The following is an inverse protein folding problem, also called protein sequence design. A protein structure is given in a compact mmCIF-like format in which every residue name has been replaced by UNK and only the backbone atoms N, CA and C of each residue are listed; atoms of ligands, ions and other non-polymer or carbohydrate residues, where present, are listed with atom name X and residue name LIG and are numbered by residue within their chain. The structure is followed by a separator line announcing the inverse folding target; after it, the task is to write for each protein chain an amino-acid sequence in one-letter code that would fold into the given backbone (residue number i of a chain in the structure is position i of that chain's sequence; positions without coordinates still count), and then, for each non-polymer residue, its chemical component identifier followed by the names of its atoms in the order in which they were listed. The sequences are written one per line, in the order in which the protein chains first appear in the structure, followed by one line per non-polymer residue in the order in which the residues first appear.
data_IF_924003449808
#
_entry.id   IF_924003449808
#
_cell.length_a   1.000
_cell.length_b   1.000
_cell.length_c   1.000
_cell.angle_alpha   90.00
_cell.angle_beta   90.00
_cell.angle_gamma   90.00
#
_symmetry.space_group_name_H-M   'P 1'
#
loop_
_entity.id
_entity.type
_entity.pdbx_description
1 polymer ?
#
# COMPACT_ATOMS: atom_id res chain seq x y z
N UNK A 1 19.25 -2.04 5.42
CA UNK A 1 18.32 -0.72 5.26
C UNK A 1 16.65 -1.72 5.45
N UNK A 2 15.75 -0.70 5.28
CA UNK A 2 14.29 -1.18 5.56
C UNK A 2 13.48 -0.50 4.64
N UNK A 3 12.17 -1.02 4.00
CA UNK A 3 11.44 -0.74 3.14
C UNK A 3 9.93 -0.64 3.23
N UNK A 4 9.36 0.34 3.02
CA UNK A 4 7.95 0.37 2.93
C UNK A 4 7.10 0.41 1.73
N UNK A 5 6.13 -0.96 1.12
CA UNK A 5 5.80 -0.60 -0.02
C UNK A 5 4.43 -0.55 0.29
N UNK A 6 3.87 0.57 -0.11
CA UNK A 6 2.17 1.06 -0.50
C UNK A 6 1.36 0.74 -2.21
N UNK A 7 0.78 0.09 -1.91
CA UNK A 7 -0.31 0.03 -3.22
C UNK A 7 -1.14 0.98 -3.14
N UNK A 8 -1.24 1.82 -4.66
CA UNK A 8 -2.17 2.85 -4.89
C UNK A 8 -3.69 2.13 -5.05
N UNK A 9 -3.57 1.28 -6.29
CA UNK A 9 -5.48 1.15 -6.73
C UNK A 9 -5.37 -0.65 -6.24
N UNK A 10 -4.55 -1.12 -5.29
CA UNK A 10 -4.95 -2.39 -4.79
C UNK A 10 -5.30 -3.35 -6.12
N UNK A 11 -5.86 -4.76 -6.14
CA UNK A 11 -5.67 -5.55 -7.07
C UNK A 11 -7.12 -6.16 -7.32
N UNK A 12 -8.40 -5.82 -8.20
CA UNK A 12 -9.77 -6.03 -8.39
C UNK A 12 -10.13 -7.34 -7.85
N UNK A 13 -9.40 -8.62 -7.80
CA UNK A 13 -9.95 -9.91 -7.80
C UNK A 13 -8.99 -10.52 -6.32
N UNK A 14 -10.01 -11.12 -5.79
CA UNK A 14 -9.63 -12.42 -4.56
C UNK A 14 -9.16 -14.03 -5.57
N UNK A 15 -8.94 -13.35 -7.73
CA UNK A 15 -9.24 -14.86 -8.29
C UNK A 15 -8.38 -14.38 -8.71
N UNK A 16 -7.20 -15.13 -8.91
CA UNK A 16 -6.05 -15.09 -9.65
C UNK A 16 -6.73 -15.73 -11.45
N UNK A 17 -5.57 -15.34 -12.69
CA UNK A 17 -5.85 -16.24 -13.26
C UNK A 17 -7.30 -16.55 -14.02
N UNK A 18 -8.57 -15.69 -14.29
CA UNK A 18 -9.20 -15.55 -15.30
C UNK A 18 -9.38 -14.43 -15.80
N UNK A 19 -8.64 -14.24 -17.37
CA UNK A 19 -8.84 -12.93 -17.72
C UNK A 19 -9.89 -12.01 -18.26
N UNK A 20 -11.05 -12.63 -18.32
CA UNK A 20 -12.46 -12.69 -18.57
C UNK A 20 -12.96 -12.55 -18.49
N UNK A 21 -14.53 -12.23 -17.48
CA UNK A 21 -15.36 -12.08 -16.59
C UNK A 21 -16.64 -11.52 -17.49
N UNK A 22 -17.49 -12.03 -17.69
CA UNK A 22 -18.71 -11.08 -18.79
C UNK A 22 -19.33 -10.01 -17.58
N UNK A 23 -19.32 -8.99 -17.89
CA UNK A 23 -19.50 -7.65 -16.59
C UNK A 23 -21.37 -7.33 -17.02
N UNK A 24 -22.15 -7.85 -15.79
CA UNK A 24 -23.68 -7.52 -16.10
C UNK A 24 -23.99 -6.32 -15.88
N UNK A 25 -25.13 -5.95 -15.95
CA UNK A 25 -25.27 -4.73 -16.01
C UNK A 25 -25.43 -3.92 -14.58
N UNK A 26 -25.01 -4.66 -13.34
CA UNK A 26 -25.00 -4.76 -11.45
C UNK A 26 -23.39 -4.64 -11.75
N UNK A 27 -22.54 -4.43 -12.83
CA UNK A 27 -21.16 -4.09 -12.25
C UNK A 27 -20.60 -2.49 -11.81
N UNK A 28 -22.12 -2.10 -12.68
CA UNK A 28 -21.51 -0.44 -12.52
C UNK A 28 -22.00 0.04 -11.10
N UNK A 29 -22.51 -0.60 -9.72
CA UNK A 29 -22.49 -0.71 -8.97
C UNK A 29 -21.33 -0.80 -8.24
N UNK A 30 -20.58 -1.90 -8.39
CA UNK A 30 -19.48 -2.63 -7.99
C UNK A 30 -18.06 -1.50 -8.63
N UNK A 31 -18.08 -0.54 -9.44
CA UNK A 31 -17.51 0.36 -10.06
C UNK A 31 -17.42 1.50 -9.03
N UNK A 32 -18.71 2.12 -8.61
CA UNK A 32 -18.57 3.10 -7.85
C UNK A 32 -18.11 2.75 -6.45
N UNK A 33 -18.34 1.45 -5.92
CA UNK A 33 -17.88 1.28 -4.46
C UNK A 33 -16.50 1.02 -4.53
N UNK A 34 -15.78 0.78 -5.85
CA UNK A 34 -14.45 0.91 -5.75
C UNK A 34 -13.88 2.29 -6.00
N UNK A 35 -14.43 3.04 -6.58
CA UNK A 35 -13.98 4.27 -6.94
C UNK A 35 -14.30 5.32 -5.70
N UNK A 36 -14.69 4.55 -4.73
CA UNK A 36 -15.22 5.69 -3.71
C UNK A 36 -14.45 5.17 -2.37
N UNK A 37 -13.77 3.65 -2.97
CA UNK A 37 -12.81 2.87 -1.99
C UNK A 37 -11.07 3.32 -2.59
N UNK A 38 -10.71 3.40 -3.41
CA UNK A 38 -9.72 4.40 -4.25
C UNK A 38 -9.72 5.19 -3.82
N UNK A 39 -10.22 6.05 -3.82
CA UNK A 39 -10.63 7.76 -3.25
C UNK A 39 -10.51 7.69 -2.16
N UNK A 40 -10.82 6.67 -1.44
CA UNK A 40 -10.31 6.66 0.37
C UNK A 40 -8.95 6.41 0.24
N UNK A 41 -8.45 5.82 0.00
CA UNK A 41 -7.22 4.75 0.23
C UNK A 41 -6.06 6.10 -0.49
N UNK A 42 -5.98 6.52 -1.65
CA UNK A 42 -5.99 7.41 -2.14
C UNK A 42 -5.30 9.27 -1.35
N UNK A 43 -6.25 8.98 -0.43
CA UNK A 43 -6.38 10.66 0.39
C UNK A 43 -5.51 9.77 1.91
N UNK A 44 -5.80 8.62 2.27
CA UNK A 44 -5.21 8.15 2.87
C UNK A 44 -3.60 7.64 2.74
N UNK A 45 -2.91 7.27 1.74
CA UNK A 45 -1.66 7.39 1.16
C UNK A 45 -1.04 8.69 1.42
N UNK A 46 -2.18 9.69 0.66
CA UNK A 46 -1.21 11.10 1.12
C UNK A 46 -0.93 11.70 2.40
N UNK A 47 -1.82 11.38 3.19
CA UNK A 47 -1.50 11.73 4.32
C UNK A 47 -0.43 10.98 5.01
N UNK A 48 -0.65 9.50 4.88
CA UNK A 48 1.27 8.51 5.00
C UNK A 48 2.43 9.14 4.32
N UNK A 49 1.79 9.87 3.03
CA UNK A 49 3.43 9.98 2.31
C UNK A 49 3.80 11.95 2.68
N UNK A 50 2.86 12.42 3.12
CA UNK A 50 3.44 13.51 3.97
C UNK A 50 4.37 13.03 5.09
N UNK A 51 3.91 12.23 6.07
CA UNK A 51 4.25 12.09 7.33
C UNK A 51 5.58 11.52 7.43
N UNK A 52 5.87 10.41 5.97
CA UNK A 52 6.82 9.69 6.03
C UNK A 52 7.89 10.29 5.43
N UNK A 53 7.60 11.38 4.81
CA UNK A 53 8.91 11.93 4.00
C UNK A 53 9.07 13.46 4.97
N UNK A 54 8.43 13.75 5.68
CA UNK A 54 8.94 14.61 6.64
C UNK A 54 9.48 13.92 7.77
N UNK A 55 9.39 12.82 8.33
CA UNK A 55 10.19 12.64 8.86
C UNK A 55 11.45 11.58 8.31
N UNK A 56 12.25 11.92 7.19
CA UNK A 56 13.22 12.02 6.98
C UNK A 56 13.33 10.44 5.52
N UNK A 57 12.27 9.45 5.16
CA UNK A 57 12.22 8.82 4.81
C UNK A 57 12.18 9.09 3.31
N UNK A 58 12.69 8.43 2.07
CA UNK A 58 13.00 8.75 0.67
C UNK A 58 12.02 7.98 -0.08
N UNK A 59 11.16 8.23 -1.01
CA UNK A 59 10.09 7.63 -1.74
C UNK A 59 10.10 7.82 -3.33
N UNK A 60 9.99 6.70 -3.74
CA UNK A 60 9.92 6.08 -5.26
C UNK A 60 8.90 5.87 -5.86
N UNK A 61 7.97 6.01 -6.49
CA UNK A 61 6.94 6.14 -7.14
C UNK A 61 6.99 4.90 -8.09
N UNK A 62 5.90 4.38 -8.75
CA UNK A 62 5.63 3.30 -9.85
C UNK A 62 4.10 4.06 -10.36
N UNK A 63 3.63 2.90 -11.28
CA UNK A 63 2.34 3.16 -11.92
C UNK A 63 0.97 2.76 -10.46
N UNK A 64 1.71 1.77 -10.05
CA UNK A 64 0.85 1.14 -9.17
C UNK A 64 1.33 1.05 -7.42
N UNK A 65 2.17 1.91 -7.03
CA UNK A 65 2.85 1.48 -5.90
C UNK A 65 3.64 2.78 -5.31
N UNK A 66 4.53 2.93 -4.22
CA UNK A 66 5.27 3.68 -3.62
C UNK A 66 6.15 3.15 -2.45
N UNK A 67 7.11 2.76 -2.73
CA UNK A 67 8.37 2.47 -2.23
C UNK A 67 8.94 3.53 -1.39
N UNK A 68 9.21 3.60 0.05
CA UNK A 68 9.49 3.96 1.18
C UNK A 68 10.86 3.58 1.50
N UNK A 69 11.83 4.61 1.99
CA UNK A 69 13.33 3.27 1.66
C UNK A 69 13.96 3.99 3.36
N UNK A 70 14.65 3.72 4.40
CA UNK A 70 15.42 4.13 5.29
C UNK A 70 15.86 3.49 6.06
N UNK A 71 16.97 3.89 6.60
CA UNK A 71 18.73 3.66 6.76
C UNK A 71 18.27 3.21 8.36
N UNK A 72 17.86 2.07 8.90
CA UNK A 72 17.16 2.03 9.96
C UNK A 72 17.21 0.16 9.99
N UNK A 73 17.25 -0.35 11.23
CA UNK A 73 16.99 -1.30 11.18
C UNK A 73 15.23 -1.69 11.57
N UNK A 74 14.99 -3.21 10.89
CA UNK A 74 13.23 -3.48 11.39
C UNK A 74 12.43 -3.07 12.55
N UNK A 75 12.99 -3.39 13.70
CA UNK A 75 12.77 -2.79 14.77
C UNK A 75 12.26 -1.03 15.20
N UNK A 76 13.64 -0.33 14.89
CA UNK A 76 13.49 0.71 14.95
C UNK A 76 12.49 1.02 14.23
N UNK A 77 12.35 0.70 12.86
CA UNK A 77 11.36 0.98 11.61
C UNK A 77 10.02 0.89 12.31
N UNK A 78 9.50 -0.31 13.18
CA UNK A 78 8.07 -0.18 13.55
C UNK A 78 8.32 0.63 14.93
N UNK A 79 8.85 0.66 15.29
CA UNK A 79 8.63 1.44 17.27
C UNK A 79 8.42 3.12 16.32
N UNK A 80 8.97 3.65 14.86
CA UNK A 80 9.25 4.91 14.44
C UNK A 80 7.13 5.00 13.81
N UNK A 81 6.98 3.90 13.37
CA UNK A 81 5.41 3.61 12.59
C UNK A 81 4.67 4.16 13.91
N UNK A 82 4.69 3.19 15.08
CA UNK A 82 3.59 3.09 16.72
C UNK A 82 4.39 4.83 16.71
N UNK A 83 5.09 5.71 16.40
CA UNK A 83 5.10 6.64 17.31
C UNK A 83 4.47 7.76 16.28
N UNK A 84 4.48 7.58 15.07
CA UNK A 84 4.01 8.17 14.48
C UNK A 84 1.93 8.12 13.64
N UNK A 85 1.67 6.79 14.29
CA UNK A 85 0.30 6.72 14.48
C UNK A 85 0.04 5.77 13.05
N UNK A 86 1.05 5.15 13.12
CA UNK A 86 1.24 4.13 11.50
C UNK A 86 1.28 2.64 11.41
N UNK A 87 1.02 2.33 12.94
CA UNK A 87 0.67 1.00 13.67
C UNK A 87 1.01 -0.26 12.34
N UNK A 88 -0.66 0.33 11.68
CA UNK A 88 -1.14 -0.69 10.79
C UNK A 88 -0.48 -1.13 9.52
N UNK A 89 0.77 -0.10 9.37
CA UNK A 89 1.72 -0.34 8.15
C UNK A 89 2.73 -1.24 8.39
N UNK A 90 2.84 -1.70 9.75
CA UNK A 90 4.20 -2.15 10.47
C UNK A 90 4.34 -3.63 9.20
N UNK A 91 3.41 -4.18 9.15
CA UNK A 91 3.14 -5.51 8.22
C UNK A 91 3.46 -5.39 6.69
N UNK A 92 3.49 -4.14 6.12
CA UNK A 92 4.49 -4.04 4.90
C UNK A 92 5.64 -3.44 5.08
N UNK A 93 6.40 -3.35 6.04
CA UNK A 93 7.54 -3.13 6.33
C UNK A 93 8.44 -4.74 5.93
N UNK A 94 9.79 -4.36 4.98
CA UNK A 94 10.22 -5.19 4.75
C UNK A 94 11.91 -4.84 4.39
N UNK A 95 13.09 -6.14 5.12
CA UNK A 95 14.58 -5.95 5.48
C UNK A 95 14.79 -6.61 4.27
N UNK A 96 16.58 -6.13 3.91
CA UNK A 96 17.26 -7.36 3.15
C UNK A 96 17.13 -8.56 3.06
N UNK A 97 16.77 -9.08 4.19
CA UNK A 97 16.38 -10.67 4.25
C UNK A 97 14.94 -11.01 4.13
N UNK A 98 13.97 -10.27 3.53
CA UNK A 98 12.52 -10.38 2.95
C UNK A 98 12.43 -10.74 1.51
N UNK A 99 12.30 -11.69 0.78
CA UNK A 99 11.92 -11.91 -0.34
C UNK A 99 10.42 -11.51 -0.65
N UNK A 100 10.35 -10.24 -0.34
CA UNK A 100 8.66 -9.18 -0.24
C UNK A 100 7.80 -9.89 -1.97
N UNK A 101 6.83 -10.85 -1.25
CA UNK A 101 5.63 -10.85 -1.55
C UNK A 101 5.07 -9.59 -1.54
N UNK A 102 4.61 -8.90 -2.36
CA UNK A 102 3.85 -7.80 -2.42
C UNK A 102 2.32 -8.57 -1.59
N UNK A 103 2.00 -7.51 -0.63
CA UNK A 103 1.13 -7.85 0.29
C UNK A 103 0.00 -8.09 -0.49
N UNK A 104 -0.81 -9.00 -0.77
CA UNK A 104 -2.15 -9.13 -1.96
C UNK A 104 -2.83 -8.21 -1.21
N UNK A 105 -3.35 -6.90 -1.20
CA UNK A 105 -4.27 -6.46 -0.59
C UNK A 105 -5.75 -6.67 -1.22
N UNK A 106 -6.56 -7.75 -0.60
CA UNK A 106 -7.51 -7.80 -0.77
C UNK A 106 -8.75 -7.07 -0.42
N UNK A 107 -10.02 -6.80 -1.16
CA UNK A 107 -10.66 -6.24 -0.29
C UNK A 107 -12.32 -6.87 -0.21
#
# INVERSE_FOLDING_TARGET
MVELVLTLFGRLSEHDETEYVRLGKGFSKVLRLLGDEIRRRLYEIARVHEILVENGWVAIGSAYDITYYKDLTLEEAKEELRRLGLEEYIMYLCDDSCSCATPDFYL
#
